data_IF_420781725427
#
_entry.id   IF_420781725427
#
_cell.length_a   1.000
_cell.length_b   1.000
_cell.length_c   1.000
_cell.angle_alpha   90.00
_cell.angle_beta   90.00
_cell.angle_gamma   90.00
#
_symmetry.space_group_name_H-M   'P 1'
#
loop_
_entity.id
_entity.type
_entity.pdbx_description
1 polymer ?
#
# COMPACT_ATOMS: atom_id res chain seq x y z
N UNK A 1 -48.12 9.30 61.91
CA UNK A 1 -47.37 8.95 61.61
C UNK A 1 -47.18 8.82 60.04
N UNK A 2 -46.23 9.33 59.31
CA UNK A 2 -46.02 9.52 57.99
C UNK A 2 -45.07 9.05 57.72
N UNK A 3 -45.25 7.83 57.02
CA UNK A 3 -44.33 6.76 56.33
C UNK A 3 -43.65 7.06 55.05
N UNK A 4 -42.66 7.77 54.98
CA UNK A 4 -41.85 8.07 53.99
C UNK A 4 -41.51 6.87 53.09
N UNK A 5 -41.57 6.15 51.89
CA UNK A 5 -41.08 5.96 50.80
C UNK A 5 -40.05 6.21 50.25
N UNK A 6 -38.70 5.68 50.43
CA UNK A 6 -37.41 6.28 49.53
C UNK A 6 -37.44 5.11 48.71
N UNK A 7 -37.84 5.93 47.38
CA UNK A 7 -37.76 5.12 46.09
C UNK A 7 -36.20 4.86 45.55
N UNK A 8 -35.57 4.06 45.97
CA UNK A 8 -34.14 3.72 45.52
C UNK A 8 -33.88 3.73 43.85
N UNK A 9 -33.96 4.11 43.02
CA UNK A 9 -33.79 4.38 41.92
C UNK A 9 -31.97 3.44 41.52
N UNK A 10 -32.10 1.93 41.11
CA UNK A 10 -31.35 1.94 40.69
C UNK A 10 -31.04 1.99 39.27
N UNK A 11 -29.54 2.98 39.26
CA UNK A 11 -28.86 3.37 38.06
C UNK A 11 -28.23 2.54 37.61
N UNK A 12 -28.76 1.22 36.55
CA UNK A 12 -27.57 0.40 35.98
C UNK A 12 -26.97 1.22 34.67
N UNK A 13 -25.83 1.07 35.17
CA UNK A 13 -24.47 1.79 34.16
C UNK A 13 -24.20 0.63 33.61
N UNK A 14 -25.32 0.42 31.79
CA UNK A 14 -24.93 0.11 31.05
C UNK A 14 -23.31 0.15 30.73
N UNK A 15 -22.38 -0.55 30.99
CA UNK A 15 -21.45 -0.39 30.06
C UNK A 15 -21.29 -1.17 28.85
N UNK A 16 -21.18 0.00 27.41
CA UNK A 16 -20.61 -0.62 26.29
C UNK A 16 -19.51 -1.66 26.25
N UNK A 17 -19.91 -2.75 25.89
CA UNK A 17 -19.21 -4.20 25.78
C UNK A 17 -17.88 -3.28 25.12
N UNK A 18 -16.84 -3.36 25.18
CA UNK A 18 -15.71 -3.09 24.27
C UNK A 18 -15.23 -4.58 23.83
N UNK A 19 -15.46 -3.88 22.40
CA UNK A 19 -15.90 -4.84 21.02
C UNK A 19 -14.43 -4.63 20.60
N UNK A 20 -13.65 -6.49 21.06
CA UNK A 20 -12.16 -7.06 20.70
C UNK A 20 -11.86 -6.34 19.42
N UNK A 21 -10.64 -5.65 19.43
CA UNK A 21 -10.41 -5.47 17.82
C UNK A 21 -10.03 -7.05 17.08
N UNK A 22 -10.77 -7.11 15.95
CA UNK A 22 -10.10 -8.46 15.07
C UNK A 22 -9.00 -8.63 15.34
N UNK A 23 -8.66 -9.82 14.99
CA UNK A 23 -6.95 -9.95 14.80
C UNK A 23 -7.29 -11.58 14.16
N UNK A 24 -6.43 -11.36 12.58
CA UNK A 24 -6.26 -12.83 11.71
C UNK A 24 -5.39 -13.24 12.36
N UNK A 25 -5.52 -14.35 12.48
CA UNK A 25 -4.29 -15.32 12.69
C UNK A 25 -4.52 -16.64 12.45
N UNK A 26 -3.96 -18.10 12.77
CA UNK A 26 -3.98 -19.08 12.22
C UNK A 26 -5.46 -19.75 12.56
N UNK A 27 -5.97 -20.51 11.72
CA UNK A 27 -7.60 -20.85 12.47
C UNK A 27 -8.71 -19.97 11.73
N UNK A 28 -8.18 -18.48 12.02
CA UNK A 28 -8.95 -17.44 10.68
C UNK A 28 -9.51 -17.95 9.70
N UNK A 29 -10.98 -17.62 9.11
CA UNK A 29 -11.19 -17.49 7.69
C UNK A 29 -12.34 -16.60 7.40
N UNK A 30 -12.51 -16.41 6.11
CA UNK A 30 -13.54 -15.83 5.29
C UNK A 30 -12.74 -14.49 4.73
N UNK A 31 -13.51 -13.72 4.00
CA UNK A 31 -13.40 -12.39 3.08
C UNK A 31 -12.07 -11.28 3.82
N UNK A 32 -11.80 -11.37 5.03
CA UNK A 32 -10.57 -10.72 5.53
C UNK A 32 -9.81 -11.46 5.30
N UNK A 33 -9.60 -12.28 5.35
CA UNK A 33 -8.39 -13.61 5.35
C UNK A 33 -8.12 -13.40 3.80
N UNK A 34 -9.29 -13.32 2.92
CA UNK A 34 -8.81 -13.34 1.28
C UNK A 34 -8.32 -11.80 0.76
N UNK A 35 -8.81 -10.98 1.66
CA UNK A 35 -7.86 -9.57 1.76
C UNK A 35 -7.12 -9.63 1.91
N UNK A 36 -6.39 -10.11 2.87
CA UNK A 36 -4.74 -10.19 3.23
C UNK A 36 -3.84 -10.79 2.23
N UNK A 37 -4.40 -12.25 2.13
CA UNK A 37 -3.92 -12.79 1.53
C UNK A 37 -3.45 -12.54 0.02
N UNK A 38 -4.83 -11.94 -0.91
CA UNK A 38 -4.55 -11.42 -1.91
C UNK A 38 -3.27 -10.32 -1.95
N UNK A 39 -3.25 -9.35 -0.86
CA UNK A 39 -2.28 -8.43 -0.84
C UNK A 39 -0.95 -9.46 -0.53
N UNK A 40 -0.80 -10.11 0.16
CA UNK A 40 0.23 -10.91 0.18
C UNK A 40 1.16 -11.28 -1.07
N UNK A 41 0.04 -12.22 -1.61
CA UNK A 41 0.40 -12.60 -3.22
C UNK A 41 0.35 -11.62 -4.20
N UNK A 42 -0.20 -10.38 -4.08
CA UNK A 42 0.28 -8.98 -4.82
C UNK A 42 1.84 -8.81 -4.74
N UNK A 43 2.10 -8.73 -3.36
CA UNK A 43 3.21 -8.45 -3.04
C UNK A 43 4.55 -9.60 -3.30
N UNK A 44 4.15 -10.95 -3.57
CA UNK A 44 4.98 -11.99 -3.29
C UNK A 44 5.47 -12.35 -2.35
N UNK A 45 5.15 -11.98 -0.76
CA UNK A 45 5.07 -12.80 0.12
C UNK A 45 4.58 -14.47 0.20
N UNK A 46 3.28 -14.44 -0.48
CA UNK A 46 2.59 -15.75 -0.94
C UNK A 46 2.68 -16.14 -2.24
N UNK A 47 2.76 -17.49 -1.87
CA UNK A 47 2.10 -18.10 -3.54
C UNK A 47 1.18 -18.94 -3.29
N UNK A 48 0.37 -18.99 -4.59
CA UNK A 48 -0.81 -19.55 -4.42
C UNK A 48 -2.29 -18.66 -4.58
N UNK A 49 -3.51 -19.06 -4.08
CA UNK A 49 -4.42 -18.83 -4.33
C UNK A 49 -4.88 -17.89 -2.74
N UNK A 50 -5.92 -16.93 -2.65
CA UNK A 50 -6.37 -16.48 -1.66
C UNK A 50 -8.12 -16.88 -1.45
N UNK A 51 -7.61 -18.35 -0.53
CA UNK A 51 -8.46 -19.05 -0.05
C UNK A 51 -9.55 -19.34 0.82
N UNK A 52 -9.03 -17.65 1.59
CA UNK A 52 -9.56 -17.16 2.68
C UNK A 52 -9.57 -18.19 4.35
N UNK A 53 -8.24 -19.11 4.51
CA UNK A 53 -8.17 -19.59 5.16
C UNK A 53 -6.66 -19.43 5.89
N UNK A 54 -6.71 -19.08 6.76
CA UNK A 54 -5.27 -18.47 7.46
C UNK A 54 -4.24 -19.51 7.95
N UNK A 55 -3.71 -20.63 7.15
CA UNK A 55 -3.06 -21.05 7.63
C UNK A 55 -1.63 -20.80 7.80
N UNK A 56 -0.30 -21.99 8.07
CA UNK A 56 0.80 -21.22 8.25
C UNK A 56 1.69 -21.08 7.37
N UNK A 57 1.45 -21.14 6.00
CA UNK A 57 1.76 -20.56 4.77
C UNK A 57 1.49 -18.98 5.19
N UNK A 58 0.21 -18.79 5.55
CA UNK A 58 -0.49 -17.03 5.45
C UNK A 58 0.25 -16.47 6.70
N UNK A 59 0.46 -17.21 7.93
CA UNK A 59 1.34 -16.69 8.94
C UNK A 59 2.57 -16.19 8.72
N UNK A 60 2.97 -17.07 8.38
CA UNK A 60 4.69 -17.02 7.49
C UNK A 60 4.99 -16.08 6.48
N UNK A 61 3.85 -15.85 5.22
CA UNK A 61 3.77 -14.63 4.81
C UNK A 61 3.55 -13.41 5.75
N UNK A 62 2.79 -13.15 6.22
CA UNK A 62 2.36 -12.19 7.43
C UNK A 62 3.51 -11.72 8.11
N UNK A 63 4.57 -12.57 8.72
CA UNK A 63 5.62 -12.26 9.54
C UNK A 63 7.02 -11.61 8.76
N UNK A 64 6.70 -12.06 7.60
CA UNK A 64 8.23 -11.26 6.74
C UNK A 64 7.48 -9.97 6.15
N UNK A 65 6.34 -10.01 5.95
CA UNK A 65 5.86 -8.46 5.37
C UNK A 65 6.05 -7.36 6.79
N UNK A 66 5.61 -8.07 8.17
CA UNK A 66 5.90 -7.36 9.07
C UNK A 66 7.40 -7.30 9.66
N UNK A 67 8.30 -7.76 9.39
CA UNK A 67 9.99 -7.76 9.54
C UNK A 67 9.91 -6.93 8.54
N UNK A 68 9.74 -7.03 7.00
CA UNK A 68 10.35 -5.72 5.94
C UNK A 68 9.49 -4.26 6.46
N UNK A 69 8.44 -4.41 6.87
CA UNK A 69 7.70 -2.71 7.27
C UNK A 69 8.04 -2.73 8.86
N UNK A 70 8.97 -2.52 9.62
CA UNK A 70 9.36 -2.90 10.97
C UNK A 70 8.40 -2.97 12.00
N UNK A 71 7.50 -4.04 11.68
CA UNK A 71 6.46 -4.04 12.58
C UNK A 71 6.71 -5.40 13.21
N UNK A 72 6.18 -5.84 14.49
CA UNK A 72 7.01 -7.32 15.06
C UNK A 72 5.71 -8.21 14.20
N UNK A 73 6.97 -9.22 13.93
CA UNK A 73 6.99 -10.33 13.23
C UNK A 73 6.09 -11.27 14.08
N UNK A 74 4.72 -11.30 14.48
CA UNK A 74 4.23 -12.09 14.98
C UNK A 74 3.85 -12.74 14.19
N UNK A 75 3.38 -12.55 12.77
CA UNK A 75 2.62 -13.18 11.94
C UNK A 75 1.01 -13.36 12.35
N UNK A 76 0.55 -12.25 13.09
CA UNK A 76 -0.82 -12.14 13.34
C UNK A 76 -1.04 -10.84 12.50
N UNK A 77 -2.57 -10.89 11.95
CA UNK A 77 -3.00 -9.46 11.34
C UNK A 77 -3.87 -8.60 12.52
N UNK A 78 -3.23 -7.94 13.47
CA UNK A 78 -3.84 -7.06 14.09
C UNK A 78 -4.36 -5.61 13.55
N UNK A 79 -4.49 -4.52 14.05
CA UNK A 79 -5.27 -2.99 13.59
C UNK A 79 -3.72 -2.61 12.90
N UNK A 80 -2.78 -2.62 13.58
CA UNK A 80 -1.39 -1.80 13.31
C UNK A 80 -1.02 -2.63 11.88
N UNK A 81 -0.78 -4.24 11.50
CA UNK A 81 -0.69 -5.05 10.61
C UNK A 81 -1.71 -4.42 9.63
N UNK A 82 -2.96 -4.51 9.63
CA UNK A 82 -3.92 -4.11 8.45
C UNK A 82 -3.82 -2.86 7.59
N UNK A 83 -4.03 -1.66 9.40
CA UNK A 83 -3.53 -0.18 8.33
C UNK A 83 -2.04 -0.36 7.62
N UNK A 84 -0.96 -1.37 7.31
CA UNK A 84 0.16 -0.84 7.29
C UNK A 84 -0.34 -1.64 5.39
N UNK A 85 -1.00 -2.96 5.77
CA UNK A 85 -1.39 -3.40 4.12
C UNK A 85 -2.16 -2.67 3.66
N UNK A 86 -3.02 -1.78 4.22
CA UNK A 86 -3.94 -0.82 4.06
C UNK A 86 -5.52 -1.55 3.38
N UNK A 87 -5.82 -2.39 4.40
CA UNK A 87 -6.95 -3.25 5.03
C UNK A 87 -7.94 -3.10 5.72
N UNK A 88 -8.95 -3.00 5.47
CA UNK A 88 -9.88 -2.88 6.81
C UNK A 88 -10.46 -4.17 7.03
N UNK A 89 -10.65 -4.66 8.21
CA UNK A 89 -10.82 -5.85 9.15
C UNK A 89 -12.67 -5.64 9.53
N UNK A 90 -13.52 -6.60 8.82
CA UNK A 90 -14.97 -6.64 9.06
C UNK A 90 -15.22 -6.66 11.19
N UNK A 91 -14.67 -6.16 11.75
CA UNK A 91 -14.89 -6.23 13.11
C UNK A 91 -14.35 -5.23 13.69
N UNK A 92 -13.12 -4.40 13.34
CA UNK A 92 -13.02 -3.17 13.34
C UNK A 92 -14.15 -2.37 13.42
N UNK A 93 -15.25 -1.88 14.58
CA UNK A 93 -15.36 -0.73 14.65
C UNK A 93 -14.45 0.51 14.18
N UNK A 94 -14.65 1.04 12.80
CA UNK A 94 -13.87 2.06 12.48
C UNK A 94 -13.81 3.58 13.83
N UNK A 95 -12.34 3.38 13.89
CA UNK A 95 -12.70 4.60 14.26
C UNK A 95 -12.62 5.86 12.98
N UNK A 96 -13.73 5.88 12.49
CA UNK A 96 -14.35 7.01 11.51
C UNK A 96 -13.55 8.12 11.98
N UNK A 97 -11.55 8.43 12.19
CA UNK A 97 -10.86 9.51 12.20
C UNK A 97 -9.45 9.49 12.33
N UNK A 98 -9.08 8.56 11.49
CA UNK A 98 -7.99 8.43 11.29
C UNK A 98 -7.38 8.79 9.82
N UNK A 99 -7.56 9.85 9.08
CA UNK A 99 -6.65 10.84 8.24
C UNK A 99 -5.34 11.27 8.94
N UNK A 100 -5.39 11.28 10.21
CA UNK A 100 -4.39 11.55 10.71
C UNK A 100 -3.34 10.46 11.44
N UNK A 101 -3.85 9.31 11.54
CA UNK A 101 -2.83 8.22 12.26
C UNK A 101 -2.25 7.68 10.97
N UNK A 102 -3.07 7.55 10.33
CA UNK A 102 -2.19 6.77 8.44
C UNK A 102 -1.08 7.84 7.74
N UNK A 103 -1.42 9.58 8.44
CA UNK A 103 -0.48 10.52 7.83
C UNK A 103 0.61 10.15 8.87
N UNK A 104 0.87 9.75 10.24
CA UNK A 104 2.21 9.89 11.13
C UNK A 104 3.22 8.14 10.22
N UNK A 105 3.04 7.69 9.88
CA UNK A 105 3.57 6.37 9.27
C UNK A 105 4.39 6.34 7.66
N UNK A 106 3.71 7.80 6.95
CA UNK A 106 4.22 8.00 5.75
C UNK A 106 5.45 8.52 5.81
N UNK A 107 6.71 7.81 5.39
CA UNK A 107 8.03 8.40 5.27
C UNK A 107 8.36 9.19 4.12
N UNK A 108 9.59 9.84 4.52
CA UNK A 108 9.46 11.04 3.35
C UNK A 108 9.32 10.63 1.84
N UNK A 109 10.24 9.26 1.71
CA UNK A 109 10.16 8.61 0.83
C UNK A 109 8.92 8.05 -0.10
N UNK A 110 7.75 7.16 1.14
CA UNK A 110 6.47 6.99 0.63
C UNK A 110 6.17 8.47 -0.09
N UNK A 111 6.05 9.62 0.70
CA UNK A 111 5.43 10.59 0.29
C UNK A 111 5.83 11.47 -0.83
N UNK A 112 7.27 11.15 -1.59
CA UNK A 112 7.74 11.23 -2.56
C UNK A 112 7.45 11.25 -3.77
N UNK A 113 7.28 9.35 -3.77
CA UNK A 113 6.73 8.26 -4.50
C UNK A 113 5.73 8.57 -4.61
N UNK A 114 4.65 8.58 -3.59
CA UNK A 114 3.32 9.28 -4.18
C UNK A 114 3.12 10.67 -5.09
N UNK A 115 4.04 11.38 -4.66
CA UNK A 115 3.62 12.94 -5.40
C UNK A 115 4.44 12.57 -6.81
N UNK A 116 5.18 11.48 -7.07
CA UNK A 116 5.95 11.42 -8.91
C UNK A 116 4.64 10.64 -9.16
N UNK A 117 4.00 9.50 -8.53
CA UNK A 117 2.90 8.83 -8.91
C UNK A 117 1.60 9.30 -9.43
N UNK A 118 1.31 10.28 -8.56
CA UNK A 118 0.22 11.49 -8.84
C UNK A 118 0.68 12.14 -10.16
N UNK A 119 1.89 12.71 -10.06
CA UNK A 119 2.09 13.72 -11.11
C UNK A 119 1.88 12.83 -12.75
N UNK A 120 2.68 11.60 -13.08
CA UNK A 120 2.55 10.89 -13.76
C UNK A 120 1.99 10.09 -14.35
N UNK A 121 0.97 9.60 -13.68
CA UNK A 121 0.44 8.42 -13.69
C UNK A 121 -1.33 8.40 -12.75
N UNK A 122 -1.75 9.80 -12.23
CA UNK A 122 -3.11 9.67 -12.17
C UNK A 122 -4.40 9.15 -12.78
N UNK A 123 -4.17 9.43 -14.03
CA UNK A 123 -5.05 8.96 -15.04
C UNK A 123 -4.78 7.45 -15.62
N UNK A 124 -4.35 6.37 -14.97
CA UNK A 124 -3.70 5.20 -14.92
C UNK A 124 -4.86 4.55 -14.40
N UNK A 125 -4.77 3.18 -14.55
CA UNK A 125 -5.34 2.35 -13.78
C UNK A 125 -4.27 2.38 -12.32
N UNK A 126 -5.42 1.32 -11.45
CA UNK A 126 -4.56 1.66 -10.38
C UNK A 126 -3.25 0.47 -10.43
N UNK A 127 -3.10 -0.29 -10.74
CA UNK A 127 -2.31 -1.39 -11.47
C UNK A 127 -1.46 -0.73 -12.33
N UNK A 128 -1.50 0.49 -13.52
CA UNK A 128 -0.77 1.55 -14.16
C UNK A 128 -0.01 2.41 -13.34
N UNK A 129 -0.66 2.86 -11.87
CA UNK A 129 0.19 3.53 -10.75
C UNK A 129 1.11 2.84 -9.93
N UNK A 130 0.96 1.65 -9.68
CA UNK A 130 1.92 1.06 -8.96
C UNK A 130 3.04 0.18 -9.86
N UNK A 131 2.74 0.27 -11.26
CA UNK A 131 4.00 0.33 -12.03
C UNK A 131 4.67 1.30 -12.31
N UNK A 132 4.26 2.69 -12.02
CA UNK A 132 5.59 3.66 -12.16
C UNK A 132 6.07 3.79 -11.22
N UNK A 133 5.60 3.37 -9.91
CA UNK A 133 6.50 3.55 -8.33
C UNK A 133 7.35 2.50 -8.50
N UNK A 134 7.14 1.59 -9.33
CA UNK A 134 7.84 0.43 -9.01
C UNK A 134 9.18 0.42 -10.00
N UNK A 135 8.85 1.34 -10.96
CA UNK A 135 10.23 1.82 -11.99
C UNK A 135 11.09 2.07 -10.95
N UNK A 136 10.52 3.39 -10.44
CA UNK A 136 11.44 4.26 -9.07
C UNK A 136 12.37 2.86 -8.56
N UNK A 137 11.99 2.22 -8.06
CA UNK A 137 12.40 1.07 -7.04
C UNK A 137 13.25 0.41 -7.45
N UNK A 138 12.86 -0.15 -8.83
CA UNK A 138 13.37 -0.77 -9.62
C UNK A 138 15.42 -0.21 -10.26
N UNK A 139 14.73 0.84 -10.12
CA UNK A 139 16.37 1.93 -10.53
C UNK A 139 16.83 1.78 -9.13
N UNK A 140 16.58 2.10 -8.25
CA UNK A 140 17.09 2.09 -7.04
C UNK A 140 17.60 0.93 -6.80
N UNK A 141 17.56 -0.46 -7.05
CA UNK A 141 18.05 -1.58 -6.66
C UNK A 141 19.25 -1.98 -8.47
N UNK A 142 19.13 -0.85 -8.92
CA UNK A 142 20.05 -1.02 -10.55
C UNK A 142 20.99 -0.25 -10.07
N UNK A 143 22.30 -1.00 -10.49
CA UNK A 143 23.77 -0.18 -10.48
C UNK A 143 23.92 0.95 -11.46
N UNK A 144 22.88 1.09 -12.39
CA UNK A 144 23.08 2.07 -13.37
C UNK A 144 22.44 3.26 -12.85
N UNK A 145 21.58 3.30 -11.78
CA UNK A 145 21.05 4.25 -11.28
C UNK A 145 21.23 4.83 -9.61
N UNK A 146 21.16 5.88 -9.52
CA UNK A 146 20.88 6.36 -7.83
C UNK A 146 19.88 5.48 -7.25
N UNK A 147 21.20 4.82 -6.16
CA UNK A 147 20.71 4.30 -5.06
C UNK A 147 19.59 4.75 -4.21
N UNK A 148 18.82 5.90 -4.25
CA UNK A 148 17.96 6.69 -3.24
C UNK A 148 16.76 7.18 -4.17
N UNK A 149 15.77 7.00 -3.59
CA UNK A 149 13.87 6.92 -4.45
C UNK A 149 14.31 8.64 -4.68
N UNK A 150 15.01 9.66 -3.91
CA UNK A 150 14.84 11.00 -4.10
C UNK A 150 16.11 10.98 -5.59
N UNK A 151 17.21 10.13 -5.23
CA UNK A 151 18.14 10.32 -6.34
C UNK A 151 17.98 9.84 -7.88
N UNK A 152 16.88 9.28 -7.69
CA UNK A 152 16.11 8.96 -8.70
C UNK A 152 15.31 9.49 -9.78
N UNK A 153 14.17 10.45 -8.53
CA UNK A 153 13.25 10.93 -8.80
C UNK A 153 13.90 12.48 -9.59
N UNK A 154 15.02 12.78 -9.07
CA UNK A 154 15.35 13.88 -9.00
C UNK A 154 16.43 14.16 -10.19
N UNK A 155 17.06 12.97 -10.76
CA UNK A 155 17.91 12.74 -11.37
C UNK A 155 17.55 13.82 -12.79
N UNK A 156 18.50 14.63 -13.15
CA UNK A 156 18.39 15.13 -14.35
C UNK A 156 17.82 14.95 -15.92
N UNK A 157 16.53 14.74 -15.97
CA UNK A 157 15.99 14.79 -17.31
C UNK A 157 15.17 13.29 -17.25
N UNK A 158 15.36 12.52 -16.13
CA UNK A 158 14.46 11.61 -15.73
C UNK A 158 12.74 11.52 -15.26
N UNK A 159 12.39 12.24 -15.44
CA UNK A 159 11.06 13.28 -14.85
C UNK A 159 10.41 14.26 -15.35
N UNK A 160 9.94 14.38 -16.57
CA UNK A 160 9.02 15.87 -16.51
C UNK A 160 8.51 16.43 -15.77
N UNK A 161 8.02 15.92 -14.80
CA UNK A 161 7.10 16.71 -13.44
C UNK A 161 7.82 17.48 -12.63
N UNK A 162 9.04 16.74 -12.66
CA UNK A 162 10.75 17.50 -11.39
C UNK A 162 10.55 18.96 -12.52
N UNK A 163 10.64 19.46 -13.93
CA UNK A 163 11.19 19.92 -14.61
C UNK A 163 9.80 21.12 -14.75
N UNK A 164 8.40 20.92 -14.59
CA UNK A 164 7.24 21.76 -15.12
C UNK A 164 6.58 21.92 -13.20
N UNK A 165 7.20 21.49 -12.21
CA UNK A 165 6.85 21.64 -11.10
C UNK A 165 5.52 21.14 -10.83
N UNK A 166 5.55 20.05 -11.28
CA UNK A 166 3.89 19.46 -11.05
C UNK A 166 4.34 18.06 -9.80
N UNK A 167 5.55 17.87 -9.69
CA UNK A 167 6.27 16.92 -9.01
C UNK A 167 5.60 17.56 -7.00
N UNK A 168 5.03 18.87 -7.34
CA UNK A 168 4.65 19.65 -5.92
C UNK A 168 3.24 19.73 -5.65
N UNK A 169 2.74 18.90 -6.16
CA UNK A 169 1.15 18.91 -6.40
C UNK A 169 0.62 17.65 -4.95
N UNK A 170 -0.27 18.02 -4.37
CA UNK A 170 -0.91 16.87 -3.38
C UNK A 170 -1.35 15.77 -4.07
N UNK A 171 -0.96 14.58 -3.62
CA UNK A 171 -1.27 13.38 -4.43
C UNK A 171 -2.65 13.15 -4.00
N UNK A 172 -3.60 12.32 -4.24
CA UNK A 172 -4.79 11.82 -3.86
C UNK A 172 -4.54 10.24 -3.25
N UNK A 173 -5.39 9.97 -2.17
CA UNK A 173 -5.60 9.01 -1.91
C UNK A 173 -5.16 7.54 -2.48
N UNK A 174 -5.13 7.59 -4.07
CA UNK A 174 -4.92 6.27 -4.65
C UNK A 174 -3.06 6.32 -4.54
N UNK A 175 -2.85 7.52 -5.25
CA UNK A 175 -1.34 7.25 -5.36
C UNK A 175 -0.76 7.06 -4.06
N UNK A 176 -1.28 7.79 -3.60
CA UNK A 176 -0.23 7.28 -2.06
C UNK A 176 -0.97 5.58 -1.56
N UNK A 177 -1.40 4.66 -1.81
CA UNK A 177 -1.87 3.52 -1.79
C UNK A 177 -1.04 2.71 -2.80
N UNK A 178 -1.21 2.97 -3.98
CA UNK A 178 -0.14 2.84 -5.09
C UNK A 178 1.68 3.07 -5.02
N UNK A 179 1.85 4.08 -4.43
CA UNK A 179 3.29 3.88 -3.70
C UNK A 179 3.39 3.08 -2.83
N UNK A 180 2.66 3.09 -1.97
CA UNK A 180 2.46 2.01 -0.60
C UNK A 180 2.61 0.40 -0.92
N UNK A 181 1.54 0.40 -2.02
CA UNK A 181 1.92 -1.19 -2.73
C UNK A 181 3.05 -1.61 -3.29
N UNK A 182 3.46 -0.56 -4.51
CA UNK A 182 5.08 -0.66 -4.71
C UNK A 182 6.30 -0.99 -3.44
N UNK A 183 6.21 0.09 -2.60
CA UNK A 183 7.41 -0.34 -1.33
C UNK A 183 7.10 -1.59 -0.42
N UNK A 184 6.00 -1.79 -1.14
CA UNK A 184 5.70 -3.47 -0.01
C UNK A 184 6.23 -4.55 -0.77
N UNK A 185 6.44 -4.30 -2.06
CA UNK A 185 7.17 -5.35 -3.09
C UNK A 185 5.83 -5.58 -4.27
N UNK A 186 4.98 -4.69 -4.89
CA UNK A 186 4.04 -4.92 -6.20
C UNK A 186 4.86 -4.34 -7.08
N UNK A 187 5.82 -5.16 -8.10
CA UNK A 187 6.12 -4.88 -9.19
C UNK A 187 5.21 -5.83 -10.68
N UNK A 188 4.42 -4.70 -10.64
CA UNK A 188 3.25 -5.42 -11.67
C UNK A 188 4.18 -5.72 -13.16
N UNK A 189 5.77 -4.86 -13.34
CA UNK A 189 6.21 -4.49 -14.49
C UNK A 189 7.36 -5.76 -14.46
N UNK A 190 7.89 -6.44 -13.71
CA UNK A 190 8.43 -7.70 -13.41
C UNK A 190 9.99 -7.02 -13.86
N UNK A 191 10.15 -5.90 -13.12
CA UNK A 191 11.80 -5.68 -13.48
C UNK A 191 11.97 -4.63 -14.21
N UNK A 192 10.91 -4.02 -15.23
CA UNK A 192 11.28 -2.83 -16.04
C UNK A 192 11.89 -1.09 -15.29
N UNK A 193 12.89 -1.23 -16.22
CA UNK A 193 13.46 -0.19 -15.66
C UNK A 193 12.84 1.60 -16.37
N UNK A 194 12.07 1.38 -17.37
CA UNK A 194 11.84 2.27 -18.37
C UNK A 194 10.44 1.89 -18.43
N UNK A 195 9.46 3.25 -18.74
CA UNK A 195 7.94 3.17 -19.13
C UNK A 195 8.08 4.27 -20.17
N UNK A 196 7.13 4.26 -21.42
CA UNK A 196 6.60 5.51 -22.18
C UNK A 196 5.22 5.27 -22.61
N UNK A 197 4.34 6.36 -22.54
CA UNK A 197 3.27 6.31 -22.96
C UNK A 197 3.80 6.94 -25.36
N UNK A 198 3.07 5.59 -25.63
CA UNK A 198 3.60 5.99 -27.29
C UNK A 198 2.93 6.64 -28.12
N UNK A 199 2.12 7.26 -27.34
CA UNK A 199 0.88 8.02 -27.77
C UNK A 199 1.49 9.69 -27.61
N UNK A 200 2.36 9.64 -26.31
CA UNK A 200 3.32 11.24 -26.00
C UNK A 200 4.40 11.30 -26.31
N UNK A 201 5.22 10.59 -26.56
CA UNK A 201 7.08 10.41 -26.84
C UNK A 201 6.90 10.38 -27.94
N UNK A 202 7.92 11.77 -28.20
CA UNK A 202 8.83 11.42 -29.52
C UNK A 202 10.03 11.00 -29.72
N UNK A 203 10.61 10.29 -28.24
CA UNK A 203 11.79 9.88 -28.11
C UNK A 203 12.05 8.51 -28.55
N UNK A 204 13.15 8.35 -29.89
CA UNK A 204 13.64 7.36 -30.49
C UNK A 204 14.21 6.41 -29.70
N UNK A 205 14.98 6.74 -28.87
CA UNK A 205 15.92 5.86 -27.94
C UNK A 205 15.02 5.13 -27.05
N UNK A 206 13.64 5.46 -26.09
CA UNK A 206 12.86 5.02 -25.76
C UNK A 206 12.02 3.88 -26.36
N UNK A 207 11.38 4.38 -27.47
CA UNK A 207 10.45 3.14 -28.48
C UNK A 207 11.89 1.74 -28.27
N UNK A 208 13.19 2.26 -28.87
CA UNK A 208 14.01 0.97 -29.41
C UNK A 208 14.35 -0.09 -28.31
N UNK A 209 13.95 0.65 -26.94
CA UNK A 209 13.97 -0.65 -25.44
C UNK A 209 12.92 -1.75 -25.57
N UNK A 210 13.54 -2.98 -25.66
CA UNK A 210 12.29 -4.40 -25.23
C UNK A 210 11.38 -4.40 -24.13
N UNK A 211 10.29 -4.02 -24.52
CA UNK A 211 9.06 -4.18 -23.96
C UNK A 211 8.44 -5.27 -23.63
N UNK A 212 8.55 -5.12 -21.90
CA UNK A 212 8.17 -6.08 -21.11
C UNK A 212 6.78 -6.66 -20.98
N UNK A 213 5.67 -5.48 -21.11
CA UNK A 213 4.71 -5.48 -20.69
C UNK A 213 3.88 -4.46 -20.73
N UNK A 214 2.48 -4.05 -20.98
CA UNK A 214 1.48 -2.89 -21.43
C UNK A 214 0.81 -3.36 -20.40
N UNK A 215 0.69 -1.83 -19.65
CA UNK A 215 -0.34 -1.18 -18.32
C UNK A 215 -0.96 -0.34 -18.80
N UNK A 216 -2.15 -0.03 -18.90
CA UNK A 216 -3.20 1.30 -19.27
C UNK A 216 -2.25 1.64 -20.71
N UNK A 217 -2.25 2.69 -20.60
CA UNK A 217 -1.54 4.11 -22.13
C UNK A 217 -0.01 3.86 -21.93
N UNK A 218 0.82 3.13 -20.68
CA UNK A 218 1.89 2.79 -21.16
C UNK A 218 3.13 1.12 -21.00
N UNK A 219 3.63 1.46 -21.79
CA UNK A 219 4.98 0.44 -22.15
C UNK A 219 6.07 0.47 -21.18
N UNK A 220 5.96 -1.08 -20.72
CA UNK A 220 7.39 -0.88 -19.36
C UNK A 220 8.31 -1.89 -20.20
N UNK A 221 9.53 -1.07 -20.34
CA UNK A 221 10.51 -2.20 -21.30
C UNK A 221 11.64 -1.90 -19.81
N UNK A 222 12.93 -2.51 -20.45
CA UNK A 222 14.14 -2.80 -19.77
C UNK A 222 15.55 -2.39 -20.93
#
# INVERSE_FOLDING_TARGET
>A
MRRVFVLMLALTLLMPAARAATVLEVGSSGADVKKVQQKLIDWGYLNGTADGKYGEKTRAAVAAFQKKNGLSADGRVGAKTAAAMGVTLSGSTGASGSTAASASIISADHRLLAKLVYAEARGETYKGQVAVAAVVLNRVSSASFPNTISGVIYQSGAFSCVSNGSINNTPDATAIRAARDALNGWDPTGGCLYYYNPKKTSDKWIRTRTVKTVIGNHRFAV
#
